data_IF_362766068783
#
_entry.id   IF_362766068783
#
_cell.length_a   1.000
_cell.length_b   1.000
_cell.length_c   1.000
_cell.angle_alpha   90.00
_cell.angle_beta   90.00
_cell.angle_gamma   90.00
#
_symmetry.space_group_name_H-M   'P 1'
#
loop_
_entity.id
_entity.type
_entity.pdbx_description
1 polymer ?
2 non-polymer ?
3 non-polymer ?
4 non-polymer ?
5 water ?
#
# COMPACT_ATOMS: atom_id res chain seq x y z
N UNK A 23 -13.85 2.52 -11.47
CA UNK A 23 -12.71 1.85 -12.19
C UNK A 23 -11.39 2.32 -11.57
N UNK A 24 -10.34 1.52 -11.76
CA UNK A 24 -9.03 1.86 -11.20
C UNK A 24 -8.48 3.14 -11.81
N UNK A 25 -8.06 4.05 -10.94
CA UNK A 25 -7.35 5.23 -11.37
C UNK A 25 -6.02 4.84 -11.99
N UNK A 26 -5.59 5.56 -13.04
CA UNK A 26 -4.32 5.21 -13.70
C UNK A 26 -3.13 5.33 -12.75
N UNK A 27 -2.37 4.25 -12.63
CA UNK A 27 -1.23 4.24 -11.71
C UNK A 27 -0.10 5.20 -12.15
N UNK A 28 -0.01 5.45 -13.47
CA UNK A 28 1.06 6.30 -13.99
C UNK A 28 0.88 7.77 -13.68
N UNK A 29 -0.31 8.11 -13.18
CA UNK A 29 -0.57 9.47 -12.73
C UNK A 29 -0.33 9.67 -11.23
N UNK A 30 0.05 8.60 -10.54
CA UNK A 30 0.24 8.63 -9.09
C UNK A 30 1.72 8.77 -8.76
N UNK A 31 1.97 9.16 -7.52
CA UNK A 31 3.32 9.13 -6.97
C UNK A 31 3.25 8.42 -5.62
N UNK A 32 4.08 7.39 -5.46
CA UNK A 32 4.13 6.61 -4.23
C UNK A 32 5.32 7.04 -3.38
N UNK A 33 5.06 7.27 -2.10
CA UNK A 33 6.11 7.51 -1.10
C UNK A 33 5.82 6.57 0.07
N UNK A 34 6.83 6.31 0.89
CA UNK A 34 6.61 5.44 2.04
C UNK A 34 7.47 5.90 3.19
N UNK A 35 7.04 5.52 4.38
CA UNK A 35 7.84 5.86 5.57
C UNK A 35 9.13 5.06 5.62
N UNK A 36 9.14 3.91 4.96
CA UNK A 36 10.31 3.05 4.93
C UNK A 36 10.26 2.33 3.60
N UNK A 37 11.39 2.27 2.90
CA UNK A 37 11.48 1.45 1.70
C UNK A 37 12.88 0.86 1.60
N UNK A 38 12.94 -0.41 1.24
CA UNK A 38 14.23 -1.03 0.95
C UNK A 38 14.76 -0.56 -0.41
N UNK A 39 16.09 -0.40 -0.52
CA UNK A 39 16.61 0.07 -1.80
C UNK A 39 16.36 -0.93 -2.94
N UNK A 40 16.60 -0.51 -4.17
CA UNK A 40 16.36 -1.35 -5.33
C UNK A 40 17.39 -2.48 -5.43
N UNK A 41 17.00 -3.67 -4.98
CA UNK A 41 17.86 -4.85 -5.04
C UNK A 41 17.30 -5.86 -6.07
N UNK A 42 16.41 -5.37 -6.94
CA UNK A 42 15.87 -6.09 -8.11
C UNK A 42 14.36 -5.96 -8.27
N UNK A 43 13.64 -6.72 -7.47
CA UNK A 43 12.19 -6.69 -7.53
C UNK A 43 11.58 -6.08 -6.29
N UNK A 44 12.41 -5.41 -5.51
CA UNK A 44 12.01 -4.76 -4.27
C UNK A 44 13.13 -3.74 -3.96
N UNK A 45 12.92 -2.76 -3.08
CA UNK A 45 11.67 -2.59 -2.34
C UNK A 45 11.17 -1.16 -2.40
N UNK A 46 11.54 -0.43 -3.46
CA UNK A 46 11.12 0.98 -3.60
C UNK A 46 9.61 1.11 -3.60
N UNK A 47 9.09 2.15 -2.94
CA UNK A 47 7.64 2.42 -2.95
C UNK A 47 7.00 2.45 -4.34
N UNK A 48 7.72 3.01 -5.30
CA UNK A 48 7.17 3.08 -6.66
C UNK A 48 6.89 1.72 -7.30
N UNK A 49 7.54 0.68 -6.76
CA UNK A 49 7.26 -0.66 -7.24
C UNK A 49 5.84 -1.13 -6.91
N UNK A 50 5.15 -0.44 -6.00
CA UNK A 50 3.77 -0.86 -5.65
C UNK A 50 2.75 -0.38 -6.69
N UNK A 51 3.17 0.48 -7.62
CA UNK A 51 2.22 1.08 -8.59
C UNK A 51 2.80 1.07 -10.02
N UNK A 52 3.54 0.01 -10.35
CA UNK A 52 4.13 -0.10 -11.70
C UNK A 52 3.44 -1.10 -12.62
N UNK A 53 2.32 -1.66 -12.18
CA UNK A 53 1.56 -2.63 -12.98
C UNK A 53 2.27 -3.96 -13.18
N UNK A 54 3.25 -4.23 -12.34
CA UNK A 54 4.08 -5.45 -12.42
C UNK A 54 3.92 -6.24 -11.13
N UNK A 55 3.37 -7.43 -11.25
CA UNK A 55 3.06 -8.25 -10.08
C UNK A 55 4.31 -8.87 -9.44
N UNK A 56 5.41 -8.90 -10.19
CA UNK A 56 6.70 -9.41 -9.69
C UNK A 56 7.54 -8.42 -8.90
N UNK A 57 7.18 -7.13 -8.93
CA UNK A 57 7.93 -6.10 -8.20
C UNK A 57 7.11 -5.62 -7.02
N UNK A 58 7.79 -5.36 -5.91
CA UNK A 58 7.09 -5.03 -4.68
C UNK A 58 7.73 -3.86 -3.96
N UNK A 59 6.90 -3.03 -3.32
CA UNK A 59 7.40 -2.19 -2.21
C UNK A 59 7.69 -3.13 -1.06
N UNK A 60 8.77 -2.88 -0.34
CA UNK A 60 9.06 -3.64 0.89
C UNK A 60 9.69 -2.67 1.88
N UNK A 61 9.29 -2.76 3.14
CA UNK A 61 9.90 -1.92 4.16
C UNK A 61 11.41 -2.19 4.22
N UNK A 62 12.17 -1.19 4.68
CA UNK A 62 13.63 -1.31 4.82
C UNK A 62 14.01 -2.40 5.81
N UNK A 63 14.96 -3.24 5.40
CA UNK A 63 15.47 -4.24 6.32
C UNK A 63 17.01 -4.17 6.34
N UNK A 64 17.62 -5.01 7.18
CA UNK A 64 19.08 -4.97 7.44
C UNK A 64 19.62 -3.58 7.87
N UNK A 65 19.20 -3.08 9.06
CA UNK A 65 18.26 -3.73 9.96
C UNK A 65 16.84 -3.26 9.67
N UNK A 66 15.89 -3.99 10.24
CA UNK A 66 14.48 -3.67 10.10
C UNK A 66 14.17 -2.29 10.66
N UNK A 67 13.33 -1.56 9.93
CA UNK A 67 12.61 -0.43 10.48
C UNK A 67 11.24 -0.97 10.85
N UNK A 68 10.98 -1.02 12.16
CA UNK A 68 9.84 -1.75 12.72
C UNK A 68 8.49 -1.16 12.32
N UNK A 69 7.49 -2.02 12.20
CA UNK A 69 6.10 -1.60 11.98
C UNK A 69 5.61 -0.86 13.22
N UNK A 70 4.63 0.05 13.07
CA UNK A 70 3.94 0.42 11.82
C UNK A 70 4.80 1.18 10.81
N UNK A 71 4.57 0.87 9.53
CA UNK A 71 5.08 1.69 8.47
C UNK A 71 3.96 1.78 7.45
N UNK A 72 4.05 2.76 6.57
CA UNK A 72 2.98 3.02 5.61
C UNK A 72 3.50 3.39 4.22
N UNK A 73 2.59 3.30 3.24
CA UNK A 73 2.86 3.73 1.87
C UNK A 73 1.71 4.66 1.48
N UNK A 74 2.06 5.80 0.90
CA UNK A 74 1.06 6.79 0.48
C UNK A 74 1.07 6.94 -1.04
N UNK A 75 -0.12 6.90 -1.64
CA UNK A 75 -0.28 7.19 -3.05
C UNK A 75 -0.90 8.57 -3.21
N UNK A 76 -0.16 9.47 -3.83
CA UNK A 76 -0.73 10.76 -4.26
C UNK A 76 -1.39 10.46 -5.61
N UNK A 77 -2.69 10.73 -5.70
CA UNK A 77 -3.54 10.15 -6.79
C UNK A 77 -3.44 10.82 -8.17
N UNK A 78 -2.95 12.05 -8.19
CA UNK A 78 -2.93 12.84 -9.42
C UNK A 78 -4.17 13.66 -9.61
N UNK A 79 -4.96 13.82 -8.56
CA UNK A 79 -6.17 14.64 -8.55
C UNK A 79 -6.93 14.38 -7.27
N UNK A 80 -8.05 15.09 -7.12
CA UNK A 80 -8.93 14.92 -5.97
C UNK A 80 -10.13 14.11 -6.44
N UNK A 81 -10.20 12.84 -6.03
CA UNK A 81 -11.21 11.91 -6.53
C UNK A 81 -12.12 11.39 -5.45
N UNK A 82 -13.39 11.18 -5.82
CA UNK A 82 -14.33 10.46 -4.96
C UNK A 82 -14.11 8.96 -5.09
N UNK A 83 -13.43 8.40 -4.09
CA UNK A 83 -12.98 7.02 -4.16
C UNK A 83 -13.86 6.11 -3.34
N UNK A 84 -13.94 4.85 -3.75
CA UNK A 84 -14.81 3.92 -3.01
C UNK A 84 -14.27 2.52 -2.89
N UNK A 85 -13.09 2.25 -3.45
CA UNK A 85 -12.53 0.90 -3.34
C UNK A 85 -11.00 0.98 -3.41
N UNK A 86 -10.35 0.01 -2.78
CA UNK A 86 -8.90 -0.07 -2.74
C UNK A 86 -8.50 -1.52 -2.79
N UNK A 87 -7.51 -1.88 -3.61
CA UNK A 87 -7.08 -3.28 -3.61
C UNK A 87 -5.61 -3.38 -3.29
N UNK A 88 -5.27 -4.42 -2.51
CA UNK A 88 -3.91 -4.72 -2.12
C UNK A 88 -3.58 -6.09 -2.67
N UNK A 89 -2.59 -6.15 -3.57
CA UNK A 89 -2.08 -7.42 -4.10
C UNK A 89 -0.75 -7.72 -3.43
N UNK A 90 -0.68 -8.80 -2.63
CA UNK A 90 0.57 -9.19 -2.01
C UNK A 90 1.57 -9.69 -3.04
N UNK A 91 2.83 -9.72 -2.61
CA UNK A 91 3.88 -10.40 -3.36
C UNK A 91 3.46 -11.85 -3.71
N UNK A 92 4.10 -12.39 -4.74
CA UNK A 92 3.81 -13.74 -5.20
C UNK A 92 4.93 -14.70 -4.88
N UNK A 93 4.55 -15.90 -4.47
CA UNK A 93 5.52 -16.98 -4.31
C UNK A 93 6.31 -17.00 -3.02
N UNK A 94 6.06 -16.03 -2.14
CA UNK A 94 6.68 -15.94 -0.82
C UNK A 94 5.79 -15.03 0.03
N UNK A 95 6.07 -14.91 1.33
CA UNK A 95 5.13 -14.21 2.25
C UNK A 95 5.67 -13.04 3.10
N UNK A 96 6.98 -12.83 3.16
CA UNK A 96 7.50 -11.73 4.01
C UNK A 96 6.86 -10.40 3.64
N UNK A 97 6.27 -9.79 4.65
CA UNK A 97 5.63 -8.48 4.48
C UNK A 97 4.15 -8.53 4.09
N UNK A 98 3.60 -9.72 3.87
CA UNK A 98 2.15 -9.81 3.62
C UNK A 98 1.45 -9.17 4.80
N UNK A 99 0.66 -8.14 4.49
CA UNK A 99 0.10 -7.31 5.54
C UNK A 99 -1.11 -8.00 6.16
N UNK A 100 -1.12 -8.13 7.48
CA UNK A 100 -2.20 -8.89 8.13
C UNK A 100 -3.04 -8.05 9.08
N UNK A 101 -2.56 -6.85 9.42
CA UNK A 101 -3.39 -5.91 10.17
C UNK A 101 -3.12 -4.52 9.59
N UNK A 102 -4.18 -3.83 9.18
CA UNK A 102 -4.03 -2.61 8.37
C UNK A 102 -4.98 -1.51 8.84
N UNK A 103 -4.64 -0.28 8.44
CA UNK A 103 -5.60 0.83 8.38
C UNK A 103 -5.45 1.45 7.00
N UNK A 104 -6.54 1.99 6.48
CA UNK A 104 -6.52 2.80 5.27
C UNK A 104 -6.93 4.21 5.65
N UNK A 105 -6.11 5.18 5.29
CA UNK A 105 -6.37 6.60 5.57
C UNK A 105 -6.41 7.39 4.27
N UNK A 106 -7.08 8.55 4.29
CA UNK A 106 -7.08 9.45 3.13
C UNK A 106 -6.72 10.87 3.57
N UNK A 107 -6.28 11.69 2.62
CA UNK A 107 -5.99 13.10 2.87
C UNK A 107 -6.44 13.88 1.66
N UNK A 108 -6.79 15.15 1.87
CA UNK A 108 -7.04 16.08 0.78
C UNK A 108 -5.98 17.18 0.73
N UNK A 109 -4.95 17.07 1.57
CA UNK A 109 -3.87 18.06 1.51
C UNK A 109 -2.46 17.47 1.51
N UNK A 110 -2.35 16.15 1.67
CA UNK A 110 -1.04 15.50 1.67
C UNK A 110 -0.38 15.44 3.03
N UNK A 111 -0.96 16.14 4.01
CA UNK A 111 -0.37 16.24 5.36
C UNK A 111 -1.27 15.67 6.45
N UNK A 112 -2.54 16.07 6.40
CA UNK A 112 -3.51 15.68 7.42
C UNK A 112 -4.36 14.51 6.93
N UNK A 113 -4.31 13.39 7.65
CA UNK A 113 -4.98 12.14 7.23
C UNK A 113 -6.16 11.77 8.13
N UNK A 114 -7.12 11.03 7.59
CA UNK A 114 -8.25 10.53 8.35
C UNK A 114 -8.48 9.06 8.02
N UNK A 115 -8.80 8.28 9.04
CA UNK A 115 -9.01 6.85 8.88
C UNK A 115 -10.35 6.55 8.25
N UNK A 116 -10.33 5.74 7.20
CA UNK A 116 -11.57 5.25 6.57
C UNK A 116 -11.85 3.74 6.62
N UNK A 117 -10.82 2.96 6.96
CA UNK A 117 -10.95 1.50 7.03
C UNK A 117 -9.88 0.93 7.95
N UNK A 118 -10.21 -0.21 8.56
CA UNK A 118 -9.25 -0.94 9.40
C UNK A 118 -9.73 -2.37 9.54
N UNK A 119 -8.78 -3.27 9.75
CA UNK A 119 -9.12 -4.67 9.91
C UNK A 119 -7.93 -5.60 9.79
N UNK A 120 -8.28 -6.88 9.70
CA UNK A 120 -7.30 -7.95 9.54
C UNK A 120 -7.43 -8.58 8.17
N UNK A 121 -6.29 -9.05 7.64
CA UNK A 121 -6.24 -9.79 6.38
C UNK A 121 -5.50 -11.08 6.63
N UNK A 122 -5.88 -12.14 5.91
CA UNK A 122 -5.10 -13.38 6.00
C UNK A 122 -3.74 -13.21 5.33
N UNK A 123 -2.80 -14.09 5.65
CA UNK A 123 -1.46 -13.94 5.11
C UNK A 123 -1.22 -14.63 3.76
N UNK A 124 -2.29 -15.08 3.11
CA UNK A 124 -2.18 -15.65 1.78
C UNK A 124 -1.87 -14.58 0.71
N UNK A 125 -1.49 -15.04 -0.48
CA UNK A 125 -1.25 -14.15 -1.63
C UNK A 125 -2.49 -13.64 -2.34
N UNK A 126 -3.69 -13.90 -1.79
CA UNK A 126 -4.91 -13.45 -2.44
C UNK A 126 -5.01 -11.93 -2.45
N UNK A 127 -5.57 -11.41 -3.53
CA UNK A 127 -5.97 -10.00 -3.60
C UNK A 127 -6.88 -9.67 -2.44
N UNK A 128 -6.57 -8.56 -1.77
CA UNK A 128 -7.39 -8.09 -0.66
C UNK A 128 -8.10 -6.82 -1.12
N UNK A 129 -9.42 -6.81 -0.99
CA UNK A 129 -10.21 -5.68 -1.47
C UNK A 129 -10.94 -4.97 -0.33
N UNK A 130 -10.84 -3.65 -0.34
CA UNK A 130 -11.59 -2.79 0.60
C UNK A 130 -12.61 -2.00 -0.18
N UNK A 131 -13.84 -1.97 0.34
CA UNK A 131 -14.91 -1.16 -0.26
C UNK A 131 -15.46 -0.30 0.84
N UNK A 132 -15.62 0.98 0.58
CA UNK A 132 -15.98 1.90 1.68
C UNK A 132 -16.84 3.04 1.16
N UNK A 133 -17.49 3.75 2.09
CA UNK A 133 -18.23 4.99 1.79
C UNK A 133 -17.45 5.89 0.84
N UNK A 134 -18.11 6.37 -0.20
CA UNK A 134 -17.45 7.31 -1.12
C UNK A 134 -16.84 8.48 -0.34
N UNK A 135 -15.59 8.81 -0.64
CA UNK A 135 -14.97 9.93 0.07
C UNK A 135 -13.96 10.62 -0.83
N UNK A 136 -13.77 11.92 -0.62
CA UNK A 136 -12.90 12.73 -1.46
C UNK A 136 -11.45 12.62 -0.99
N UNK A 137 -10.53 12.34 -1.90
CA UNK A 137 -9.12 12.17 -1.50
C UNK A 137 -8.19 12.62 -2.60
N UNK A 138 -7.09 13.28 -2.22
CA UNK A 138 -5.94 13.46 -3.11
C UNK A 138 -4.83 12.46 -2.84
N UNK A 139 -4.90 11.81 -1.68
CA UNK A 139 -3.86 10.87 -1.23
C UNK A 139 -4.54 9.74 -0.49
N UNK A 140 -4.01 8.53 -0.65
CA UNK A 140 -4.44 7.35 0.09
C UNK A 140 -3.23 6.70 0.73
N UNK A 141 -3.34 6.39 2.03
CA UNK A 141 -2.23 5.85 2.79
C UNK A 141 -2.65 4.48 3.33
N UNK A 142 -1.87 3.48 2.97
CA UNK A 142 -2.04 2.15 3.54
C UNK A 142 -1.04 1.95 4.70
N UNK A 143 -1.59 1.78 5.90
CA UNK A 143 -0.79 1.61 7.12
C UNK A 143 -0.73 0.11 7.45
N UNK A 144 0.49 -0.42 7.45
CA UNK A 144 0.75 -1.80 7.91
C UNK A 144 1.07 -1.82 9.40
N UNK A 145 0.10 -2.28 10.19
CA UNK A 145 0.28 -2.39 11.64
C UNK A 145 1.03 -3.65 11.95
N UNK A 146 0.72 -4.70 11.19
CA UNK A 146 1.37 -6.02 11.34
C UNK A 146 1.54 -6.64 9.98
N UNK A 147 2.63 -7.39 9.80
CA UNK A 147 2.84 -8.12 8.56
C UNK A 147 3.75 -9.30 8.79
N UNK A 148 3.76 -10.21 7.82
CA UNK A 148 4.51 -11.47 8.01
C UNK A 148 6.00 -11.15 8.22
N UNK A 149 6.59 -11.70 9.30
CA UNK A 149 7.99 -11.45 9.61
C UNK A 149 8.26 -10.11 10.27
N UNK A 150 7.20 -9.32 10.45
CA UNK A 150 7.36 -7.95 10.94
C UNK A 150 7.81 -6.95 9.88
N UNK A 151 7.73 -7.36 8.61
CA UNK A 151 7.97 -6.50 7.46
C UNK A 151 6.59 -6.12 6.88
N UNK A 152 6.58 -5.14 5.99
CA UNK A 152 5.40 -4.91 5.14
C UNK A 152 5.83 -4.86 3.70
N UNK A 153 5.01 -5.45 2.84
CA UNK A 153 5.29 -5.41 1.41
C UNK A 153 4.01 -5.36 0.60
N UNK A 154 4.11 -4.94 -0.66
CA UNK A 154 2.93 -4.87 -1.55
C UNK A 154 3.37 -4.95 -3.00
N UNK A 155 2.77 -5.87 -3.76
CA UNK A 155 3.12 -5.99 -5.18
C UNK A 155 2.44 -4.92 -5.99
N UNK A 156 1.13 -4.75 -5.78
CA UNK A 156 0.35 -3.75 -6.53
C UNK A 156 -0.75 -3.20 -5.67
N UNK A 157 -0.90 -1.88 -5.71
CA UNK A 157 -2.01 -1.17 -5.05
C UNK A 157 -2.81 -0.46 -6.10
N UNK A 158 -4.14 -0.55 -5.97
CA UNK A 158 -5.05 0.17 -6.88
C UNK A 158 -6.14 0.92 -6.11
N UNK A 159 -6.55 2.05 -6.67
CA UNK A 159 -7.51 2.97 -6.00
C UNK A 159 -8.62 3.19 -7.04
N UNK A 160 -9.87 3.00 -6.63
CA UNK A 160 -11.00 3.04 -7.59
C UNK A 160 -11.91 4.22 -7.33
N UNK A 161 -12.30 4.90 -8.41
CA UNK A 161 -13.25 6.01 -8.32
C UNK A 161 -14.32 5.83 -9.37
X LIG B 1 4.67 -3.96 -8.65
X LIG C 1 13.98 -12.43 2.06
X LIG C 1 12.85 -12.02 1.13
X LIG C 1 12.89 -10.49 1.00
X LIG C 1 12.85 -9.85 2.38
X LIG C 1 13.99 -10.41 3.24
X LIG C 1 13.99 -9.81 4.64
X LIG C 1 13.89 -13.82 2.24
X LIG C 1 12.96 -12.66 -0.14
X LIG C 1 11.81 -10.10 0.17
X LIG C 1 11.58 -10.15 3.00
X LIG C 1 13.79 -11.81 3.32
X LIG C 1 15.14 -10.22 5.39
X LIG D 1 -14.26 18.79 -7.09
X LIG E 1 -20.95 4.95 8.32
#
# INVERSE_FOLDING_TARGET
MGSSHHHHHHSSGLVPRGSHMASALPQGNMKATATSEHPDVGNEGLAKFAIDGKENTIWHTKYNPVEELPQSITLELGGSYEINKFTYLPRSGAKNGNITKYELHVSEDGNNFRKISEGNWDDSGSLKTLKFNSTKATHVKLVALEGVGGFASAAELNVFA
CA CA
GAL C1 C2 C3 C4 C5 C6 O1 O2 O3 O4 O5 O6
NA NA
NA NA
#
